data_IF_880135227160
#
_entry.id   IF_880135227160
#
_cell.length_a   1.000
_cell.length_b   1.000
_cell.length_c   1.000
_cell.angle_alpha   90.00
_cell.angle_beta   90.00
_cell.angle_gamma   90.00
#
_symmetry.space_group_name_H-M   'P 1'
#
loop_
_entity.id
_entity.type
_entity.pdbx_description
1 polymer ?
#
# COMPACT_ATOMS: atom_id res chain seq x y z
N UNK A 1 1.39 9.18 21.48
CA UNK A 1 2.38 8.73 20.84
C UNK A 1 3.79 9.83 20.03
N UNK A 2 4.75 9.81 20.09
CA UNK A 2 5.69 10.98 19.98
C UNK A 2 6.80 10.17 19.13
N UNK A 3 7.61 10.66 18.51
CA UNK A 3 8.73 10.43 18.60
C UNK A 3 10.20 10.74 19.22
N UNK A 4 9.96 11.46 20.12
CA UNK A 4 10.65 10.84 21.67
C UNK A 4 10.92 9.81 22.14
N UNK A 5 9.58 9.10 22.36
CA UNK A 5 9.38 7.83 22.81
C UNK A 5 9.63 6.69 21.77
N UNK A 6 9.55 6.68 20.88
CA UNK A 6 9.12 5.46 19.81
C UNK A 6 10.65 6.09 18.59
N UNK A 7 11.49 5.79 18.66
CA UNK A 7 12.38 5.85 17.66
C UNK A 7 12.03 5.39 16.61
N UNK A 8 11.55 4.49 15.91
CA UNK A 8 11.07 3.99 15.03
C UNK A 8 10.04 4.46 14.45
N UNK A 9 9.19 5.37 14.76
CA UNK A 9 8.37 6.60 14.44
C UNK A 9 7.39 5.45 13.75
N UNK A 10 6.34 5.73 12.61
CA UNK A 10 5.49 5.10 11.68
C UNK A 10 5.30 3.69 11.92
N UNK A 11 6.78 3.19 11.98
CA UNK A 11 7.16 1.62 12.33
C UNK A 11 7.10 1.14 13.18
N UNK A 12 6.86 1.68 14.39
CA UNK A 12 6.23 1.74 15.42
C UNK A 12 4.32 2.10 15.64
N UNK A 13 4.25 2.36 15.01
CA UNK A 13 2.85 3.23 15.07
C UNK A 13 1.89 3.75 14.46
N UNK A 14 2.35 3.53 13.03
CA UNK A 14 1.66 3.68 11.87
C UNK A 14 1.05 5.08 11.67
N UNK A 15 -0.11 5.29 11.20
CA UNK A 15 -1.09 6.79 11.14
C UNK A 15 -1.30 7.03 12.81
N UNK A 16 -1.01 6.65 13.42
CA UNK A 16 -1.21 6.62 15.21
C UNK A 16 -2.56 6.47 16.17
N UNK A 17 -2.83 6.31 17.11
CA UNK A 17 -4.08 6.33 17.73
C UNK A 17 -5.12 6.51 17.68
N UNK A 18 -5.77 4.94 17.34
CA UNK A 18 -7.04 5.24 16.80
C UNK A 18 -7.89 5.87 17.58
N UNK A 19 -8.85 6.91 16.76
CA UNK A 19 -9.95 8.19 17.15
C UNK A 19 -11.22 7.38 16.86
N UNK A 20 -12.15 6.48 17.46
CA UNK A 20 -12.97 6.14 16.95
C UNK A 20 -14.38 6.75 16.48
N UNK A 21 -14.30 7.99 17.19
CA UNK A 21 -15.71 8.75 16.88
C UNK A 21 -15.66 9.43 15.33
N UNK A 22 -13.96 9.87 14.93
CA UNK A 22 -14.10 10.28 13.87
C UNK A 22 -13.76 9.47 12.93
N UNK A 23 -13.40 7.94 12.97
CA UNK A 23 -13.49 6.58 12.15
C UNK A 23 -14.65 6.86 11.20
N UNK A 24 -16.04 7.10 12.30
CA UNK A 24 -17.44 6.85 12.13
C UNK A 24 -17.76 7.57 10.57
N UNK A 25 -16.77 8.87 10.60
CA UNK A 25 -17.55 10.06 9.52
C UNK A 25 -16.27 10.27 8.99
N UNK A 26 -15.17 9.48 8.14
CA UNK A 26 -13.95 10.30 8.04
C UNK A 26 -13.98 11.21 6.91
N UNK A 27 -15.24 10.86 6.24
CA UNK A 27 -15.58 12.00 4.73
C UNK A 27 -14.54 11.32 3.44
N UNK A 28 -13.51 10.98 3.77
CA UNK A 28 -12.75 10.68 2.50
C UNK A 28 -12.17 8.80 2.90
N UNK A 29 -12.06 8.13 1.84
CA UNK A 29 -11.60 6.67 2.27
C UNK A 29 -10.56 6.78 0.96
N UNK A 30 -9.77 5.57 1.21
CA UNK A 30 -8.79 4.90 0.19
C UNK A 30 -9.56 3.27 0.07
N UNK A 31 -10.11 3.77 -1.11
CA UNK A 31 -11.09 2.33 -1.37
C UNK A 31 -10.05 1.36 -2.66
N UNK A 32 -10.08 -0.04 -1.86
CA UNK A 32 -9.20 -0.91 -2.72
C UNK A 32 -9.69 -2.53 -2.78
N UNK A 33 -9.82 -3.53 -4.12
CA UNK A 33 -10.49 -4.38 -4.16
C UNK A 33 -9.92 -5.57 -4.16
N UNK A 34 -9.70 -6.46 -4.16
CA UNK A 34 -8.68 -7.45 -4.47
C UNK A 34 -8.08 -7.88 -5.54
N UNK A 35 -8.91 -7.04 -6.91
CA UNK A 35 -7.76 -7.51 -7.62
C UNK A 35 -6.86 -6.58 -7.52
N UNK A 36 -6.85 -4.94 -7.20
CA UNK A 36 -5.91 -4.31 -7.04
C UNK A 36 -4.74 -5.07 -5.84
N UNK A 37 -4.77 -5.78 -5.02
CA UNK A 37 -4.09 -6.04 -4.14
C UNK A 37 -2.92 -7.74 -5.13
N UNK A 38 -4.24 -8.10 -5.91
CA UNK A 38 -3.55 -9.14 -6.95
C UNK A 38 -2.54 -8.66 -7.66
N UNK A 39 -2.86 -6.93 -8.44
CA UNK A 39 -1.91 -6.39 -9.33
C UNK A 39 -0.68 -5.83 -8.53
N UNK A 40 -0.92 -5.54 -6.90
CA UNK A 40 -0.06 -5.38 -6.02
C UNK A 40 1.40 -6.26 -5.78
N UNK A 41 0.89 -7.57 -5.13
CA UNK A 41 1.67 -8.58 -5.50
C UNK A 41 2.47 -9.54 -6.58
N UNK A 42 1.89 -8.80 -8.09
CA UNK A 42 2.38 -9.27 -8.98
C UNK A 42 3.47 -7.82 -9.77
N UNK A 43 3.02 -6.87 -9.06
CA UNK A 43 4.11 -5.57 -8.83
C UNK A 43 5.57 -6.25 -7.91
N UNK A 44 5.15 -6.56 -6.77
CA UNK A 44 6.12 -6.84 -6.11
C UNK A 44 7.39 -7.87 -6.76
N UNK A 45 6.85 -8.83 -7.57
CA UNK A 45 7.52 -9.77 -8.10
C UNK A 45 7.10 -11.39 -8.10
N UNK A 46 6.16 -11.29 -7.29
CA UNK A 46 4.96 -12.50 -7.13
C UNK A 46 4.61 -13.66 -7.77
N UNK A 47 5.20 -14.62 -8.46
CA UNK A 47 4.56 -15.58 -9.52
C UNK A 47 3.34 -15.91 -8.95
N UNK A 48 2.76 -15.58 -10.49
CA UNK A 48 1.31 -16.02 -10.78
C UNK A 48 0.86 -17.82 -10.21
N UNK A 49 1.87 -18.55 -10.17
CA UNK A 49 1.69 -19.45 -9.57
C UNK A 49 1.39 -19.81 -8.34
N UNK A 50 2.26 -18.71 -7.53
CA UNK A 50 2.10 -18.82 -5.81
C UNK A 50 0.88 -18.23 -5.38
N UNK A 51 0.59 -17.03 -6.64
CA UNK A 51 -0.83 -16.05 -6.27
C UNK A 51 -2.19 -17.27 -6.44
N UNK A 52 -2.05 -17.91 -7.36
CA UNK A 52 -3.20 -18.75 -7.84
C UNK A 52 -3.35 -19.99 -6.56
N UNK A 53 -2.39 -20.32 -5.92
CA UNK A 53 -2.71 -20.81 -4.69
C UNK A 53 -3.66 -20.70 -3.49
N UNK A 54 -3.29 -18.87 -3.73
CA UNK A 54 -3.90 -18.18 -1.92
C UNK A 54 -4.66 -17.54 -2.81
N UNK A 55 -5.37 -17.03 -3.99
CA UNK A 55 -6.65 -16.61 -4.15
C UNK A 55 -7.50 -17.52 -4.50
N UNK A 56 -7.18 -19.20 -4.96
CA UNK A 56 -7.72 -20.04 -5.11
C UNK A 56 -8.19 -19.98 -6.43
N UNK A 57 -8.03 -19.48 -7.92
CA UNK A 57 -7.94 -19.11 -9.10
C UNK A 57 -6.70 -18.98 -10.00
N UNK A 58 -6.71 -19.28 -11.38
CA UNK A 58 -5.60 -19.38 -11.93
C UNK A 58 -5.12 -17.50 -11.94
N UNK A 59 -3.81 -17.25 -11.81
CA UNK A 59 -3.33 -15.89 -12.15
C UNK A 59 -2.05 -15.62 -13.17
N UNK A 60 -2.15 -14.77 -13.64
CA UNK A 60 -1.07 -14.95 -15.10
C UNK A 60 -0.29 -13.16 -15.28
N UNK A 61 0.30 -13.06 -13.97
CA UNK A 61 0.85 -11.15 -13.48
C UNK A 61 1.18 -10.95 -15.17
N UNK A 62 1.50 -11.20 -16.51
CA UNK A 62 1.76 -10.73 -17.32
C UNK A 62 0.88 -10.16 -18.43
N UNK A 63 -0.29 -11.06 -17.68
CA UNK A 63 -1.96 -10.45 -18.45
C UNK A 63 -2.55 -9.57 -17.79
N UNK A 64 -2.34 -9.04 -16.48
CA UNK A 64 -3.03 -7.68 -15.72
C UNK A 64 -2.16 -7.02 -16.36
N UNK A 65 -3.51 -5.88 -16.42
CA UNK A 65 -3.04 -4.24 -16.19
C UNK A 65 -2.36 -4.10 -14.82
N UNK A 66 -1.39 -3.26 -15.36
CA UNK A 66 -0.09 -3.41 -13.84
C UNK A 66 -0.78 -2.25 -13.11
N UNK A 67 -0.84 -2.45 -11.84
CA UNK A 67 -0.93 -1.24 -11.02
C UNK A 67 -0.47 0.10 -11.04
N UNK A 68 -0.89 1.07 -10.37
CA UNK A 68 -0.35 2.26 -10.64
C UNK A 68 0.21 2.88 -9.63
N UNK A 69 1.67 3.62 -9.84
CA UNK A 69 2.27 4.33 -9.11
C UNK A 69 3.77 3.09 -8.66
N UNK A 70 4.77 3.62 -7.19
CA UNK A 70 5.42 3.24 -7.31
C UNK A 70 5.47 2.11 -6.37
N UNK A 71 4.09 1.57 -5.81
CA UNK A 71 3.92 0.82 -4.79
C UNK A 71 2.58 0.10 -5.23
N UNK A 72 2.10 0.61 -6.68
CA UNK A 72 0.87 -0.32 -7.13
C UNK A 72 -0.22 -0.50 -6.04
N UNK A 73 -0.61 0.16 -4.98
CA UNK A 73 -1.27 -0.01 -4.51
C UNK A 73 -2.33 1.34 -3.63
N UNK A 74 -3.78 1.37 -3.78
CA UNK A 74 -4.24 2.52 -3.02
C UNK A 74 -4.39 2.60 -1.88
N UNK A 75 -3.27 2.76 -1.13
CA UNK A 75 -2.92 2.65 0.24
C UNK A 75 -2.94 4.11 1.44
N UNK A 76 -3.50 4.35 2.13
CA UNK A 76 -3.78 5.56 2.90
C UNK A 76 -2.58 5.73 3.81
N UNK A 77 -0.99 4.88 2.95
CA UNK A 77 -0.11 5.67 3.58
C UNK A 77 1.05 5.70 2.54
N UNK A 78 2.62 6.36 2.49
CA UNK A 78 3.53 6.43 1.83
C UNK A 78 4.65 5.78 2.17
N UNK A 79 5.47 5.02 2.18
CA UNK A 79 6.88 4.31 2.12
C UNK A 79 7.89 3.80 1.00
N UNK A 80 8.99 4.75 1.11
CA UNK A 80 10.13 4.63 0.42
C UNK A 80 11.17 4.34 0.82
N UNK A 81 11.40 2.79 0.08
CA UNK A 81 12.46 2.42 0.68
C UNK A 81 14.12 2.66 0.08
N UNK A 82 14.98 3.55 0.78
CA UNK A 82 16.41 3.82 0.26
C UNK A 82 17.43 2.43 0.70
N UNK A 83 18.35 2.35 -0.99
CA UNK A 83 19.35 1.25 -0.70
C UNK A 83 20.40 2.10 0.18
N UNK A 84 20.37 3.36 -0.26
CA UNK A 84 21.48 3.87 -0.03
C UNK A 84 21.51 5.27 0.65
N UNK A 85 21.85 5.89 1.76
CA UNK A 85 21.61 7.94 2.16
C UNK A 85 22.17 8.33 0.82
N UNK A 86 23.27 7.82 0.11
CA UNK A 86 23.80 9.20 -0.77
C UNK A 86 23.03 9.22 -1.95
N UNK A 87 21.87 8.26 -2.30
CA UNK A 87 21.45 8.24 -3.58
C UNK A 87 20.03 8.92 -3.54
N UNK A 88 19.62 9.70 -4.60
CA UNK A 88 18.38 10.20 -4.75
C UNK A 88 17.37 9.52 -5.41
N UNK A 89 16.62 9.03 -4.27
CA UNK A 89 15.74 8.18 -4.97
C UNK A 89 14.26 8.94 -5.10
N UNK A 90 13.58 8.72 -6.17
CA UNK A 90 12.38 9.77 -6.32
C UNK A 90 11.18 8.27 -6.74
N UNK A 91 10.14 8.57 -5.93
CA UNK A 91 8.96 7.61 -5.85
C UNK A 91 7.68 8.08 -6.46
N UNK A 92 7.26 7.94 -7.49
CA UNK A 92 5.63 8.24 -7.81
C UNK A 92 4.33 8.05 -6.88
N UNK A 93 3.82 7.94 -6.45
CA UNK A 93 2.71 7.53 -5.23
C UNK A 93 1.43 8.32 -6.00
N UNK A 94 0.49 7.06 -6.65
CA UNK A 94 -0.77 7.24 -6.91
C UNK A 94 -1.85 7.06 -6.18
N UNK A 95 -3.17 7.75 -5.65
CA UNK A 95 -3.99 7.24 -5.00
C UNK A 95 -5.44 7.96 -5.51
N UNK A 96 -6.47 7.57 -5.37
CA UNK A 96 -7.74 7.87 -5.48
C UNK A 96 -8.58 7.90 -4.23
N UNK A 97 -9.05 9.07 -3.67
CA UNK A 97 -9.79 8.96 -2.73
C UNK A 97 -11.09 8.57 -3.38
N UNK A 98 -12.43 8.46 -2.12
CA UNK A 98 -13.91 8.05 -2.66
C UNK A 98 -14.17 8.78 -1.25
N UNK A 99 -15.42 9.79 -2.18
CA UNK A 99 -16.15 10.57 -0.76
C UNK A 99 -16.87 9.48 0.13
N UNK A 100 -17.14 9.72 1.65
CA UNK A 100 -18.35 8.58 2.14
C UNK A 100 -19.15 9.33 3.04
#
# INVERSE_FOLDING_TARGET
MSRRINNEAEFAYGSGQLNPTKALNPGLVYDMDEFGYIQFLCHEGYKGSSLSALVGSPINCSSLLPGFGHDAINYPTIQLSLESKKDIKIGVFRRTVTNV
#
